data_IF_135655109934
#
_entry.id   IF_135655109934
#
_cell.length_a   1.000
_cell.length_b   1.000
_cell.length_c   1.000
_cell.angle_alpha   90.00
_cell.angle_beta   90.00
_cell.angle_gamma   90.00
#
_symmetry.space_group_name_H-M   'P 1'
#
loop_
_entity.id
_entity.type
_entity.pdbx_description
1 polymer ?
#
# COMPACT_ATOMS: atom_id res chain seq x y z
N UNK A 1 -8.67 17.87 -18.27
CA UNK A 1 -9.86 18.36 -18.79
C UNK A 1 -10.86 17.33 -18.53
N UNK A 2 -11.17 17.59 -17.13
CA UNK A 2 -12.53 16.66 -16.42
C UNK A 2 -13.75 16.46 -17.25
N UNK A 3 -14.50 17.81 -17.47
CA UNK A 3 -15.16 17.96 -18.38
C UNK A 3 -15.49 17.31 -19.80
N UNK A 4 -14.10 16.97 -20.75
CA UNK A 4 -14.34 16.73 -22.15
C UNK A 4 -14.11 15.33 -22.50
N UNK A 5 -14.16 14.98 -20.78
CA UNK A 5 -13.82 13.38 -20.99
C UNK A 5 -14.98 12.68 -20.48
N UNK A 6 -15.82 13.15 -19.50
CA UNK A 6 -16.73 12.83 -18.77
C UNK A 6 -18.16 13.10 -19.70
N UNK A 7 -18.01 14.03 -20.72
CA UNK A 7 -19.63 14.42 -21.41
C UNK A 7 -20.28 15.26 -20.77
N UNK A 8 -19.38 15.75 -19.98
CA UNK A 8 -20.98 16.78 -19.20
C UNK A 8 -19.98 17.91 -18.94
N UNK A 9 -20.85 19.11 -18.90
CA UNK A 9 -20.74 20.85 -19.10
C UNK A 9 -19.82 21.07 -17.50
N UNK A 10 -18.62 21.75 -17.48
CA UNK A 10 -18.09 21.93 -16.39
C UNK A 10 -18.81 22.19 -15.10
N UNK A 11 -19.89 23.31 -14.88
CA UNK A 11 -20.72 23.39 -14.35
C UNK A 11 -21.63 22.30 -13.66
N UNK A 12 -22.01 21.07 -14.60
CA UNK A 12 -22.85 19.59 -13.79
C UNK A 12 -21.47 19.22 -12.93
N UNK A 13 -20.31 19.14 -13.38
CA UNK A 13 -19.66 18.02 -12.83
C UNK A 13 -19.10 19.23 -11.18
N UNK A 14 -18.59 20.35 -11.76
CA UNK A 14 -18.99 21.08 -10.27
C UNK A 14 -19.80 21.32 -9.40
N UNK A 15 -21.51 20.54 -9.85
CA UNK A 15 -22.48 20.86 -8.89
C UNK A 15 -22.68 20.16 -7.96
N UNK A 16 -21.95 18.53 -8.11
CA UNK A 16 -22.32 17.54 -7.34
C UNK A 16 -20.99 17.34 -5.79
N UNK A 17 -20.04 18.48 -6.55
CA UNK A 17 -18.47 18.18 -5.24
C UNK A 17 -18.73 19.66 -5.13
N UNK A 18 -18.30 19.58 -3.55
CA UNK A 18 -17.70 21.66 -3.32
C UNK A 18 -16.18 21.62 -4.22
N UNK A 19 -16.68 21.96 -5.01
CA UNK A 19 -15.52 23.04 -5.56
C UNK A 19 -14.62 21.70 -6.12
N UNK A 20 -13.23 22.32 -6.18
CA UNK A 20 -12.08 21.46 -6.96
C UNK A 20 -11.78 20.35 -6.05
N UNK A 21 -11.94 21.05 -4.67
CA UNK A 21 -11.68 20.43 -3.53
C UNK A 21 -12.60 18.98 -3.48
N UNK A 22 -13.90 19.34 -3.35
CA UNK A 22 -14.76 18.10 -3.84
C UNK A 22 -14.59 17.05 -4.40
N UNK A 23 -13.91 17.76 -5.15
CA UNK A 23 -13.65 16.15 -7.03
C UNK A 23 -12.17 15.76 -5.89
N UNK A 24 -11.40 16.42 -5.40
CA UNK A 24 -10.00 15.42 -5.05
C UNK A 24 -10.04 14.85 -3.87
N UNK A 25 -11.19 14.97 -2.85
CA UNK A 25 -11.95 14.28 -1.51
C UNK A 25 -12.33 13.08 -2.32
N UNK A 26 -13.10 13.07 -3.58
CA UNK A 26 -14.16 11.90 -3.68
C UNK A 26 -13.11 11.18 -4.61
N UNK A 27 -12.50 11.60 -5.44
CA UNK A 27 -11.59 11.12 -6.12
C UNK A 27 -10.56 9.85 -5.47
N UNK A 28 -9.61 10.55 -4.05
CA UNK A 28 -9.32 9.60 -2.67
C UNK A 28 -10.04 8.50 -2.53
N UNK A 29 -11.38 9.33 -1.72
CA UNK A 29 -12.35 8.09 -1.20
C UNK A 29 -12.77 6.83 -2.31
N UNK A 30 -13.23 7.09 -3.44
CA UNK A 30 -13.96 6.03 -4.43
C UNK A 30 -12.69 4.75 -4.40
N UNK A 31 -11.34 6.04 -4.67
CA UNK A 31 -9.89 5.13 -4.78
C UNK A 31 -10.26 3.52 -4.00
N UNK A 32 -9.73 4.56 -2.69
CA UNK A 32 -9.71 3.31 -1.82
C UNK A 32 -10.68 2.93 -0.76
N UNK A 33 -11.90 2.79 -1.59
CA UNK A 33 -13.21 2.05 -1.03
C UNK A 33 -13.05 0.69 -1.76
N UNK A 34 -12.16 0.40 -2.63
CA UNK A 34 -11.77 -0.72 -3.05
C UNK A 34 -11.03 -1.92 -2.42
N UNK A 35 -9.52 -1.24 -1.54
CA UNK A 35 -9.47 -1.26 -0.71
C UNK A 35 -9.44 -2.51 0.53
N UNK A 36 -10.86 -2.72 0.65
CA UNK A 36 -11.63 -3.11 1.60
C UNK A 36 -11.85 -4.48 1.38
N UNK A 37 -11.81 -4.73 0.01
CA UNK A 37 -12.40 -5.78 -1.01
C UNK A 37 -10.81 -6.49 -1.27
N UNK A 38 -9.72 -6.13 -1.62
CA UNK A 38 -8.63 -6.52 -1.84
C UNK A 38 -8.08 -7.03 -0.58
N UNK A 39 -8.00 -6.17 0.63
CA UNK A 39 -7.37 -7.18 1.41
C UNK A 39 -8.60 -8.24 2.50
N UNK A 40 -9.64 -8.52 1.74
CA UNK A 40 -10.51 -9.89 2.39
C UNK A 40 -10.33 -11.13 1.30
N UNK A 41 -9.73 -10.67 -0.01
CA UNK A 41 -9.16 -11.84 -0.71
C UNK A 41 -7.91 -12.64 -0.10
N UNK A 42 -7.12 -11.76 0.89
CA UNK A 42 -5.80 -12.15 1.76
C UNK A 42 -6.79 -12.66 3.14
N UNK A 43 -7.77 -13.39 3.37
CA UNK A 43 -8.03 -14.09 4.46
C UNK A 43 -7.78 -15.50 4.42
N UNK A 44 -7.50 -16.07 3.26
CA UNK A 44 -7.13 -17.03 3.30
C UNK A 44 -6.13 -17.62 3.96
N UNK A 45 -6.31 -18.53 4.95
CA UNK A 45 -5.14 -19.18 6.44
C UNK A 45 -4.00 -20.38 5.62
N UNK A 46 -4.68 -20.69 4.65
CA UNK A 46 -3.91 -21.79 4.06
C UNK A 46 -2.47 -21.14 3.54
N UNK A 47 -2.37 -20.01 3.17
CA UNK A 47 -1.56 -19.42 2.55
C UNK A 47 -0.33 -18.59 3.87
N UNK A 48 1.04 -18.52 3.63
CA UNK A 48 1.19 -18.32 5.13
C UNK A 48 1.32 -16.61 5.30
N UNK A 49 1.08 -15.80 6.15
CA UNK A 49 0.67 -14.55 6.44
C UNK A 49 1.74 -13.29 5.85
N UNK A 50 3.55 -13.90 5.58
CA UNK A 50 4.35 -13.08 4.96
C UNK A 50 3.85 -13.23 3.49
N UNK A 51 3.49 -14.54 2.70
CA UNK A 51 3.29 -14.76 1.46
C UNK A 51 1.99 -13.66 1.14
N UNK A 52 0.88 -13.79 1.80
CA UNK A 52 -0.01 -13.08 1.38
C UNK A 52 -0.01 -11.67 1.58
N UNK A 53 0.95 -11.20 2.26
CA UNK A 53 1.23 -9.68 2.44
C UNK A 53 1.99 -9.42 1.29
N UNK A 54 3.05 -10.23 0.57
CA UNK A 54 3.68 -10.47 -0.32
C UNK A 54 2.53 -9.49 -1.67
N UNK A 55 1.86 -11.02 -1.82
CA UNK A 55 0.99 -10.77 -3.08
C UNK A 55 0.29 -9.49 -2.98
N UNK A 56 -0.55 -9.25 -1.86
CA UNK A 56 -1.50 -8.02 -1.60
C UNK A 56 -0.85 -7.22 -2.20
N UNK A 57 0.59 -7.23 -1.99
CA UNK A 57 1.17 -5.24 -2.24
C UNK A 57 1.62 -5.81 -3.42
N UNK A 58 1.72 -6.64 -4.37
CA UNK A 58 1.68 -6.76 -6.27
C UNK A 58 0.43 -6.40 -6.63
N UNK A 59 -0.85 -6.66 -6.16
CA UNK A 59 -2.54 -6.05 -6.83
C UNK A 59 -2.22 -5.19 -5.94
N UNK A 60 -2.27 -4.40 -5.22
CA UNK A 60 -1.99 -2.93 -4.45
C UNK A 60 -1.20 -2.15 -6.00
N UNK A 61 0.13 -2.68 -5.97
CA UNK A 61 1.14 -2.36 -6.94
C UNK A 61 0.24 -2.02 -8.18
N UNK A 62 0.17 -3.23 -8.74
CA UNK A 62 -0.75 -2.56 -10.10
C UNK A 62 -1.97 -2.14 -10.38
N UNK A 63 -2.91 -1.87 -9.02
CA UNK A 63 -4.30 -1.26 -8.79
C UNK A 63 -3.53 0.84 -8.89
N UNK A 64 -2.25 0.61 -8.25
CA UNK A 64 -1.68 1.70 -8.39
C UNK A 64 -1.02 2.74 -9.50
N UNK A 65 -0.83 1.92 -10.66
CA UNK A 65 0.01 1.99 -11.89
C UNK A 65 -0.90 1.85 -13.36
N UNK A 66 -1.96 0.69 -12.98
CA UNK A 66 -2.77 0.84 -14.24
C UNK A 66 -3.52 1.90 -14.43
N UNK A 67 -3.87 2.58 -13.18
CA UNK A 67 -5.08 3.20 -13.15
C UNK A 67 -4.84 5.27 -12.91
N UNK A 68 -5.00 5.69 -13.75
CA UNK A 68 -5.11 7.14 -14.19
C UNK A 68 -5.64 7.99 -12.91
N UNK A 69 -6.69 7.19 -12.43
CA UNK A 69 -7.30 7.96 -11.47
C UNK A 69 -6.71 7.74 -9.87
N UNK A 70 -6.46 6.11 -9.91
CA UNK A 70 -5.51 6.16 -8.91
C UNK A 70 -4.52 6.86 -8.51
N UNK A 71 -3.66 7.23 -9.68
CA UNK A 71 -2.40 7.99 -9.52
C UNK A 71 -2.72 9.44 -9.33
N UNK A 72 -4.38 9.81 -9.80
CA UNK A 72 -4.68 10.94 -9.42
C UNK A 72 -4.76 11.42 -7.82
N UNK A 73 -5.44 10.12 -7.33
CA UNK A 73 -6.25 10.27 -6.16
C UNK A 73 -4.66 9.98 -5.07
N UNK A 74 -3.21 8.78 -5.37
CA UNK A 74 -2.25 9.28 -4.63
C UNK A 74 -1.17 10.74 -4.65
N UNK A 75 -1.56 11.27 -6.10
CA UNK A 75 -0.89 13.08 -6.01
C UNK A 75 -1.71 13.82 -5.29
N UNK A 76 -3.28 13.62 -4.95
CA UNK A 76 -3.60 14.64 -4.49
C UNK A 76 -3.27 14.34 -3.29
N UNK A 77 -3.57 13.38 -2.11
CA UNK A 77 -2.71 12.81 -1.24
C UNK A 77 -1.14 13.54 -0.74
N UNK A 78 -0.85 13.04 -1.24
CA UNK A 78 0.74 14.00 -1.29
C UNK A 78 0.39 15.67 -1.49
N UNK A 79 -0.51 16.30 -2.04
CA UNK A 79 -0.43 17.63 -2.23
C UNK A 79 -1.26 18.37 -1.06
N UNK A 80 -2.17 17.65 -0.40
CA UNK A 80 -3.53 17.54 0.59
C UNK A 80 -2.85 18.81 1.33
N UNK A 81 -2.13 19.44 1.74
CA UNK A 81 -1.38 20.93 2.41
C UNK A 81 -2.02 22.06 1.71
N UNK A 82 -2.26 21.82 0.27
CA UNK A 82 -2.17 22.54 -0.41
C UNK A 82 -3.58 23.02 -0.75
N UNK A 83 -4.18 21.70 -0.43
CA UNK A 83 -5.86 21.51 -0.84
C UNK A 83 -6.62 21.69 0.47
N UNK A 84 -7.62 23.20 0.23
CA UNK A 84 -8.57 23.71 1.65
C UNK A 84 -9.84 22.38 2.16
N UNK A 85 -9.27 21.02 2.48
CA UNK A 85 -10.43 20.29 2.63
C UNK A 85 -9.48 19.18 3.00
N UNK A 86 -10.24 18.47 4.02
CA UNK A 86 -10.08 16.95 4.91
C UNK A 86 -9.88 16.37 3.63
N UNK A 87 -9.04 15.83 3.69
CA UNK A 87 -8.56 14.73 2.68
C UNK A 87 -8.14 13.57 4.02
N UNK A 88 -8.98 11.83 3.90
CA UNK A 88 -9.11 11.27 4.37
C UNK A 88 -7.30 10.19 4.10
N UNK A 89 -7.16 9.75 5.76
CA UNK A 89 -5.98 9.05 5.75
C UNK A 89 -5.88 7.57 5.11
N UNK A 90 -5.39 7.95 3.60
CA UNK A 90 -6.01 6.20 2.59
C UNK A 90 -5.25 5.14 3.23
N UNK A 91 -4.20 5.48 4.07
CA UNK A 91 -3.11 4.35 3.98
C UNK A 91 -3.78 3.81 5.51
N UNK A 92 -4.64 4.19 5.91
CA UNK A 92 -5.71 3.59 7.61
C UNK A 92 -5.73 1.96 7.49
N UNK A 93 -6.64 1.44 6.27
CA UNK A 93 -6.86 0.32 6.20
C UNK A 93 -5.86 -0.62 5.82
N UNK A 94 -4.97 -0.42 4.92
CA UNK A 94 -3.92 -0.80 4.32
C UNK A 94 -3.23 -1.09 5.50
N UNK A 95 -2.61 -0.04 6.52
CA UNK A 95 -1.74 -0.22 7.64
C UNK A 95 -2.28 -1.20 8.63
N UNK A 96 -3.93 -1.64 8.80
CA UNK A 96 -4.49 -2.11 9.33
C UNK A 96 -4.20 -3.69 8.84
N UNK A 97 -4.52 -4.08 7.52
CA UNK A 97 -4.12 -5.25 7.11
C UNK A 97 -3.19 -5.55 7.14
N UNK A 98 -2.04 -4.45 7.12
CA UNK A 98 -0.27 -4.99 7.12
C UNK A 98 -0.35 -6.00 8.62
N UNK A 99 -0.58 -4.78 9.60
CA UNK A 99 -0.74 -4.89 10.72
C UNK A 99 -1.12 -6.54 11.46
N UNK A 100 -2.58 -6.99 10.69
CA UNK A 100 -2.91 -8.05 11.28
C UNK A 100 -1.76 -8.72 10.82
N UNK A 101 -1.83 -8.95 8.93
CA UNK A 101 -0.19 -9.93 8.79
C UNK A 101 0.45 -10.46 9.14
N UNK A 102 1.42 -9.34 10.01
CA UNK A 102 2.55 -9.31 10.56
C UNK A 102 2.44 -10.23 11.86
N UNK A 103 1.10 -10.11 12.43
CA UNK A 103 0.85 -10.33 13.85
C UNK A 103 0.67 -11.54 13.85
N UNK A 104 0.00 -12.13 12.57
CA UNK A 104 0.05 -13.47 12.30
C UNK A 104 1.37 -14.02 11.97
N UNK A 105 2.01 -13.74 11.36
CA UNK A 105 3.59 -13.70 10.78
C UNK A 105 4.35 -13.88 12.09
N UNK A 106 4.17 -13.43 13.12
CA UNK A 106 4.59 -13.14 14.27
C UNK A 106 4.70 -14.63 15.42
N UNK A 107 3.30 -14.67 15.44
CA UNK A 107 2.39 -15.70 16.28
C UNK A 107 3.27 -17.07 15.36
N UNK A 108 2.86 -17.37 14.34
CA UNK A 108 3.81 -18.41 13.50
C UNK A 108 5.08 -18.72 13.60
N UNK A 109 5.71 -17.40 14.53
CA UNK A 109 7.35 -17.72 14.35
C UNK A 109 8.26 -17.22 12.72
N UNK A 110 7.24 -16.93 12.36
CA UNK A 110 8.30 -16.44 11.09
C UNK A 110 8.77 -14.79 10.77
N UNK A 111 8.36 -13.88 11.77
CA UNK A 111 8.72 -13.15 11.94
C UNK A 111 10.00 -12.98 13.34
N UNK A 112 10.67 -12.18 13.17
CA UNK A 112 11.81 -11.81 14.53
C UNK A 112 10.53 -11.48 15.57
N UNK A 113 11.01 -11.59 16.88
CA UNK A 113 10.35 -11.73 18.15
C UNK A 113 10.77 -10.04 18.26
N UNK A 114 11.86 -9.23 17.98
CA UNK A 114 11.90 -7.88 18.06
C UNK A 114 10.82 -6.92 17.22
N UNK A 115 10.73 -7.26 16.30
CA UNK A 115 9.39 -6.58 15.37
C UNK A 115 8.25 -6.31 15.94
N UNK A 116 7.82 -5.27 16.25
CA UNK A 116 6.47 -4.81 16.60
C UNK A 116 5.18 -4.44 15.49
N UNK A 117 4.56 -5.88 14.88
CA UNK A 117 3.20 -5.90 13.88
C UNK A 117 2.95 -4.35 13.34
N UNK A 118 2.69 -3.63 14.53
CA UNK A 118 2.08 -2.08 14.22
C UNK A 118 2.91 -1.27 13.95
N UNK A 119 4.31 -0.92 14.40
CA UNK A 119 5.20 -0.25 14.44
C UNK A 119 5.88 -0.67 13.17
N UNK A 120 5.87 -1.70 12.31
CA UNK A 120 6.67 -2.24 11.38
C UNK A 120 5.24 -2.15 9.97
N UNK A 121 4.27 -2.25 10.60
CA UNK A 121 3.34 -1.80 9.46
C UNK A 121 3.12 -0.40 9.18
N UNK A 122 3.28 0.61 10.13
CA UNK A 122 3.31 1.96 9.63
C UNK A 122 4.96 2.72 9.49
N UNK A 123 5.31 1.94 8.88
CA UNK A 123 6.75 1.91 8.18
C UNK A 123 7.06 1.37 6.81
N UNK A 124 6.36 -0.01 6.66
CA UNK A 124 6.32 -0.38 5.32
C UNK A 124 5.61 0.74 4.50
N UNK A 125 4.00 0.53 4.95
CA UNK A 125 2.99 0.95 4.47
C UNK A 125 3.50 2.40 3.90
N UNK A 126 4.39 3.43 4.15
CA UNK A 126 4.26 5.09 3.44
C UNK A 126 5.99 4.27 2.51
N UNK A 127 7.00 3.14 3.02
CA UNK A 127 7.69 2.85 2.17
C UNK A 127 7.82 2.68 0.90
N UNK A 128 6.50 1.57 0.76
CA UNK A 128 6.10 0.74 -0.32
C UNK A 128 5.31 1.98 -1.31
N UNK A 129 4.61 2.90 -0.94
CA UNK A 129 3.67 3.88 -1.66
C UNK A 129 4.78 4.53 -2.20
N UNK A 130 5.87 5.13 -1.77
CA UNK A 130 6.79 5.85 -2.22
C UNK A 130 7.36 4.92 -3.35
N UNK A 131 8.17 4.05 -3.29
CA UNK A 131 8.30 3.41 -4.05
C UNK A 131 7.65 2.98 -5.16
N UNK A 132 6.30 2.74 -4.95
CA UNK A 132 5.22 2.68 -6.16
C UNK A 132 5.39 3.79 -6.89
N UNK A 133 5.38 5.03 -6.30
CA UNK A 133 5.25 6.48 -6.73
C UNK A 133 6.63 6.91 -7.54
N UNK A 134 7.49 6.80 -6.98
CA UNK A 134 8.96 6.95 -7.66
C UNK A 134 9.98 6.41 -8.96
N UNK A 135 9.20 4.78 -8.78
CA UNK A 135 9.45 3.89 -9.81
C UNK A 135 8.21 4.69 -10.79
N UNK A 136 7.08 4.63 -10.95
CA UNK A 136 6.05 5.14 -11.58
C UNK A 136 6.50 7.03 -12.64
N UNK A 137 6.93 7.32 -11.71
CA UNK A 137 7.63 9.04 -12.20
C UNK A 137 8.75 8.87 -12.52
N UNK A 138 9.71 8.23 -12.05
CA UNK A 138 11.26 7.77 -12.80
C UNK A 138 11.44 7.15 -13.97
N UNK A 139 10.89 5.68 -14.11
CA UNK A 139 10.86 4.53 -14.45
C UNK A 139 9.64 3.74 -15.66
N UNK A 140 9.84 2.89 -16.46
CA UNK A 140 8.50 2.52 -16.85
C UNK A 140 8.01 1.37 -16.37
N UNK A 141 6.55 1.48 -16.43
CA UNK A 141 6.00 0.84 -15.72
C UNK A 141 6.03 -0.88 -15.79
N UNK A 142 7.08 -1.21 -16.66
CA UNK A 142 7.03 -2.57 -16.53
C UNK A 142 7.87 -2.43 -15.34
N UNK A 143 9.01 -1.92 -14.93
CA UNK A 143 10.11 -2.01 -13.62
C UNK A 143 9.59 -2.21 -12.51
N UNK A 144 7.87 -2.05 -12.43
CA UNK A 144 7.79 -2.01 -10.95
C UNK A 144 7.80 -3.70 -9.94
N UNK A 145 7.89 -4.31 -10.98
CA UNK A 145 7.74 -5.49 -10.59
C UNK A 145 9.10 -5.87 -10.24
N UNK A 146 10.01 -5.76 -10.66
CA UNK A 146 11.46 -5.74 -10.36
C UNK A 146 11.75 -4.76 -9.02
N UNK A 147 11.27 -3.43 -9.17
CA UNK A 147 11.52 -2.94 -7.87
C UNK A 147 10.72 -3.15 -6.93
N UNK A 148 9.71 -3.54 -7.18
CA UNK A 148 9.06 -4.40 -6.01
C UNK A 148 9.38 -5.87 -5.15
N UNK A 149 10.02 -6.47 -6.28
CA UNK A 149 10.68 -7.62 -6.10
C UNK A 149 11.68 -7.49 -5.40
N UNK A 150 12.93 -6.36 -5.42
CA UNK A 150 14.19 -6.09 -4.82
C UNK A 150 13.71 -5.28 -3.39
N UNK A 151 12.82 -4.63 -3.23
CA UNK A 151 12.25 -4.27 -2.11
C UNK A 151 11.54 -5.17 -1.24
N UNK A 152 10.83 -6.41 -1.78
CA UNK A 152 10.69 -7.44 -0.98
C UNK A 152 11.76 -8.36 -0.45
N UNK A 153 13.09 -8.95 -1.48
CA UNK A 153 13.76 -9.08 -0.93
C UNK A 153 14.59 -8.99 0.48
N UNK A 154 15.14 -7.16 0.15
CA UNK A 154 15.64 -7.10 1.37
C UNK A 154 14.72 -6.67 2.67
N UNK A 155 13.17 -6.01 2.49
CA UNK A 155 12.38 -6.31 3.77
C UNK A 155 12.16 -7.84 4.60
N UNK A 156 12.31 -8.88 3.67
CA UNK A 156 11.71 -10.00 4.00
C UNK A 156 13.03 -10.55 4.94
N UNK A 157 14.34 -9.95 4.11
CA UNK A 157 15.48 -10.71 5.66
C UNK A 157 15.78 -9.67 6.36
N UNK A 158 15.15 -8.25 6.49
CA UNK A 158 15.04 -7.72 7.61
C UNK A 158 14.04 -8.11 9.03
N UNK A 159 12.85 -8.63 8.45
CA UNK A 159 11.55 -9.51 9.31
C UNK A 159 11.93 -10.70 9.69
N UNK A 160 12.27 -11.33 8.46
CA UNK A 160 12.32 -13.33 9.02
C UNK A 160 13.78 -13.66 10.30
N UNK A 161 12.91 -14.21 10.84
CA UNK A 161 14.06 -14.73 12.00
C UNK A 161 15.43 -15.08 11.34
N UNK A 162 16.46 -14.77 11.87
CA UNK A 162 18.14 -15.29 11.42
C UNK A 162 17.85 -16.60 11.88
N UNK A 163 18.56 -18.03 11.25
CA UNK A 163 18.55 -19.02 11.32
C UNK A 163 19.43 -18.94 12.68
N UNK A 164 19.41 -19.38 13.81
CA UNK A 164 19.97 -19.61 14.71
C UNK A 164 21.30 -20.63 14.63
N UNK A 165 22.37 -19.57 14.83
CA UNK A 165 23.50 -20.89 14.34
C UNK A 165 23.46 -21.46 15.52
N UNK A 166 23.85 -23.56 15.32
CA UNK A 166 23.11 -24.24 16.29
C UNK A 166 24.89 -23.82 17.49
N UNK A 167 24.03 -23.47 18.66
CA UNK A 167 25.06 -23.75 19.41
C UNK A 167 26.10 -25.04 19.51
N UNK A 168 27.45 -24.50 18.76
CA UNK A 168 28.00 -26.00 18.88
C UNK A 168 28.45 -25.65 20.26
N UNK A 169 27.99 -27.10 21.16
CA UNK A 169 28.13 -27.46 22.52
C UNK A 169 29.74 -27.79 21.90
N UNK A 170 30.95 -27.20 22.51
CA UNK A 170 32.20 -27.23 22.78
C UNK A 170 31.81 -28.40 24.25
N UNK A 171 31.53 -29.61 24.17
CA UNK A 171 31.59 -30.69 25.10
C UNK A 171 33.50 -30.43 25.95
N UNK A 172 32.57 -30.34 27.19
CA UNK A 172 33.72 -30.42 28.24
C UNK A 172 34.42 -32.16 28.58
#
# INVERSE_FOLDING_TARGET
DISARSGRTSGAVYFHYTGKEGIAVAVVEDRFATWSQLAARYGDETVPPLERLVALSYDVAHALTRDTVTRAGARLWVERTVIKAPIPDPFALWTAATTRLLAQARVAGHVKEGIRPARAARTLVPAFFGLCTLTEALEDAATLDDRLTDWWDLTLLSLRPQPSLPNLRTGR
#
